data_IF_347308813596
#
_entry.id   IF_347308813596
#
_cell.length_a   1.000
_cell.length_b   1.000
_cell.length_c   1.000
_cell.angle_alpha   90.00
_cell.angle_beta   90.00
_cell.angle_gamma   90.00
#
_symmetry.space_group_name_H-M   'P 1'
#
loop_
_entity.id
_entity.type
_entity.pdbx_description
1 polymer ?
#
# COMPACT_ATOMS: atom_id res chain seq x y z
N UNK A 1 -15.16 3.58 -14.60
CA UNK A 1 -14.62 4.69 -14.27
C UNK A 1 -14.19 5.04 -12.91
N UNK A 2 -15.48 4.40 -12.38
CA UNK A 2 -15.59 4.21 -10.28
C UNK A 2 -14.56 3.57 -9.75
N UNK A 3 -13.85 2.41 -10.35
CA UNK A 3 -12.99 0.95 -9.68
C UNK A 3 -10.94 1.85 -9.94
N UNK A 4 -11.34 2.43 -10.31
CA UNK A 4 -9.67 3.38 -10.29
C UNK A 4 -9.13 4.18 -9.26
N UNK A 5 -10.55 4.38 -8.17
CA UNK A 5 -10.67 5.26 -7.43
C UNK A 5 -10.82 4.33 -5.53
N UNK A 6 -11.85 3.52 -6.22
CA UNK A 6 -12.16 2.71 -4.94
C UNK A 6 -11.00 1.95 -4.13
N UNK A 7 -10.51 2.57 -3.38
CA UNK A 7 -9.84 1.65 -1.83
C UNK A 7 -11.21 0.35 -2.08
N UNK A 8 -11.14 -0.88 -1.29
CA UNK A 8 -12.64 -1.39 -0.97
C UNK A 8 -13.55 -0.17 0.17
N UNK A 9 -14.35 0.25 -0.62
CA UNK A 9 -15.49 0.77 -0.49
C UNK A 9 -15.90 -0.04 0.91
N UNK A 10 -16.49 0.94 2.00
CA UNK A 10 -17.02 0.97 3.04
C UNK A 10 -18.11 -0.27 2.77
N UNK A 11 -18.64 -0.04 1.76
CA UNK A 11 -19.55 -0.96 1.49
C UNK A 11 -19.55 -2.60 0.81
N UNK A 12 -18.21 -2.78 0.61
CA UNK A 12 -17.01 -3.97 0.30
C UNK A 12 -17.41 -4.35 1.82
N UNK A 13 -16.84 -3.88 2.47
CA UNK A 13 -16.17 -4.62 3.47
C UNK A 13 -17.59 -4.37 4.37
N UNK A 14 -18.95 -3.96 4.16
CA UNK A 14 -20.30 -4.03 5.40
C UNK A 14 -20.18 -5.71 4.63
N UNK A 15 -20.26 -5.69 3.27
CA UNK A 15 -20.87 -6.70 2.19
C UNK A 15 -19.85 -8.10 2.88
N UNK A 16 -18.78 -7.90 3.58
CA UNK A 16 -18.16 -9.16 3.40
C UNK A 16 -18.68 -9.56 4.98
N UNK A 17 -18.21 -8.68 5.99
CA UNK A 17 -18.96 -8.60 7.32
C UNK A 17 -20.38 -9.05 7.44
N UNK A 18 -21.56 -9.28 6.55
CA UNK A 18 -22.42 -9.65 6.03
C UNK A 18 -22.30 -11.04 6.19
N UNK A 19 -21.38 -11.62 5.29
CA UNK A 19 -21.67 -12.93 4.56
C UNK A 19 -20.69 -13.77 5.68
N UNK A 20 -19.89 -13.01 6.80
CA UNK A 20 -19.19 -13.97 7.77
C UNK A 20 -20.38 -14.40 9.03
N UNK A 21 -20.89 -12.69 9.39
CA UNK A 21 -22.32 -13.07 9.90
C UNK A 21 -23.09 -14.31 9.62
N UNK A 22 -23.18 -14.76 8.39
CA UNK A 22 -24.58 -15.56 7.91
C UNK A 22 -24.04 -16.65 7.77
N UNK A 23 -22.59 -16.61 7.84
CA UNK A 23 -21.59 -18.34 7.57
C UNK A 23 -21.34 -18.26 9.10
N UNK A 24 -21.66 -17.84 10.10
CA UNK A 24 -21.15 -17.87 11.38
C UNK A 24 -19.21 -17.99 11.46
N UNK A 25 -18.69 -17.36 10.02
CA UNK A 25 -17.21 -17.44 10.48
C UNK A 25 -16.60 -16.34 11.36
N UNK A 26 -15.82 -17.08 12.26
CA UNK A 26 -15.32 -15.85 13.05
C UNK A 26 -14.74 -14.74 12.76
N UNK A 27 -14.71 -13.95 12.77
CA UNK A 27 -14.01 -12.36 12.51
C UNK A 27 -13.44 -11.53 13.55
N UNK A 28 -12.80 -10.81 12.92
CA UNK A 28 -12.07 -9.70 13.89
C UNK A 28 -11.66 -8.58 13.28
N UNK A 29 -11.78 -7.50 13.22
CA UNK A 29 -11.47 -5.75 12.61
C UNK A 29 -10.24 -5.44 13.27
N UNK A 30 -8.87 -5.63 12.53
CA UNK A 30 -8.28 -4.67 12.49
C UNK A 30 -7.77 -3.63 11.47
N UNK A 31 -7.63 -2.23 12.51
CA UNK A 31 -7.37 -1.08 11.95
C UNK A 31 -6.11 -1.04 11.71
N UNK A 32 -5.73 -1.36 10.61
CA UNK A 32 -3.94 -0.85 10.08
C UNK A 32 -4.07 0.55 9.32
N UNK A 33 -2.95 0.95 9.71
CA UNK A 33 -3.17 2.77 9.01
C UNK A 33 -2.80 2.62 8.09
N UNK A 34 -3.63 3.28 6.87
CA UNK A 34 -2.49 3.74 5.50
C UNK A 34 -0.96 4.02 5.36
N UNK A 35 -0.52 3.39 4.59
CA UNK A 35 0.90 4.37 4.59
C UNK A 35 1.22 5.64 3.80
N UNK A 36 1.35 6.54 4.64
CA UNK A 36 1.39 7.64 4.12
C UNK A 36 2.99 8.12 3.21
N UNK A 37 2.46 8.71 2.02
CA UNK A 37 3.96 8.52 1.02
C UNK A 37 4.27 10.03 1.75
N UNK A 38 5.66 10.35 1.84
CA UNK A 38 6.88 11.08 2.58
C UNK A 38 7.23 11.74 1.41
N UNK A 39 8.19 12.38 1.44
CA UNK A 39 8.98 13.07 0.88
C UNK A 39 10.56 11.85 0.41
N UNK A 40 10.66 11.06 1.25
CA UNK A 40 11.87 10.19 1.56
C UNK A 40 11.49 8.73 1.47
N UNK A 41 10.04 8.39 1.67
CA UNK A 41 9.48 7.01 1.48
C UNK A 41 10.08 6.41 0.81
N UNK A 42 10.81 6.89 -0.99
CA UNK A 42 11.18 5.99 -1.70
C UNK A 42 12.60 5.42 -1.66
N UNK A 43 13.24 6.49 -1.13
CA UNK A 43 14.88 6.18 -0.73
C UNK A 43 14.90 5.52 0.58
N UNK A 44 13.81 5.85 1.25
CA UNK A 44 13.68 4.70 2.37
C UNK A 44 13.52 2.85 2.35
N UNK A 45 12.16 3.07 1.21
CA UNK A 45 12.50 1.61 0.54
C UNK A 45 12.87 0.85 -0.48
N UNK A 46 13.68 2.13 -1.20
CA UNK A 46 14.46 1.92 -2.60
C UNK A 46 15.62 2.16 -2.07
N UNK A 47 16.91 1.31 -1.30
CA UNK A 47 17.86 2.71 -0.98
C UNK A 47 18.82 3.32 -1.79
N UNK A 48 18.67 2.38 -3.23
CA UNK A 48 19.41 2.85 -5.04
C UNK A 48 19.12 4.40 -4.82
N UNK A 49 17.72 4.64 -4.60
CA UNK A 49 17.21 5.99 -4.60
C UNK A 49 17.78 7.31 -3.93
N UNK A 50 17.77 8.54 -4.54
CA UNK A 50 18.57 9.41 -3.68
C UNK A 50 17.82 10.00 -3.39
N UNK A 51 17.84 11.32 -2.05
CA UNK A 51 17.15 11.72 -1.39
C UNK A 51 16.19 13.11 -2.31
N UNK A 52 16.84 13.50 -3.14
CA UNK A 52 16.38 14.40 -4.49
C UNK A 52 15.40 13.88 -5.36
N UNK A 53 16.11 12.47 -5.30
CA UNK A 53 14.80 11.38 -6.67
C UNK A 53 13.46 11.03 -6.04
N UNK A 54 13.29 10.88 -4.57
CA UNK A 54 12.84 10.67 -3.65
C UNK A 54 11.45 11.61 -3.40
N UNK A 55 11.57 13.27 -3.41
CA UNK A 55 11.23 14.33 -3.23
C UNK A 55 10.90 14.52 -4.66
N UNK A 56 11.68 14.45 -5.89
CA UNK A 56 10.90 14.54 -6.87
C UNK A 56 9.66 13.63 -7.50
N UNK A 57 9.60 12.32 -7.18
CA UNK A 57 8.77 11.32 -6.81
C UNK A 57 7.53 12.39 -6.51
N UNK A 58 7.59 12.23 -5.08
CA UNK A 58 6.88 12.79 -4.24
C UNK A 58 6.09 14.05 -4.69
N UNK A 59 7.00 14.97 -5.29
CA UNK A 59 6.34 16.42 -5.86
C UNK A 59 5.77 16.32 -6.69
N UNK A 60 6.43 15.17 -8.15
CA UNK A 60 5.19 14.48 -9.25
C UNK A 60 4.03 14.14 -8.71
N UNK A 61 3.56 12.89 -7.27
CA UNK A 61 2.55 12.81 -8.08
C UNK A 61 1.32 13.19 -6.57
N UNK A 62 2.05 14.65 -5.90
CA UNK A 62 1.29 15.82 -5.51
C UNK A 62 0.75 16.73 -6.43
N UNK A 63 1.57 17.06 -7.36
CA UNK A 63 1.12 18.05 -8.28
C UNK A 63 0.21 16.89 -9.31
N UNK A 64 0.13 15.98 -9.47
CA UNK A 64 -0.63 14.88 -10.48
C UNK A 64 -1.93 14.50 -9.92
N UNK A 65 -2.33 15.30 -8.93
CA UNK A 65 -3.39 14.73 -7.79
C UNK A 65 -3.13 13.30 -7.36
N UNK A 66 -2.13 12.41 -7.54
CA UNK A 66 -2.22 10.93 -7.16
C UNK A 66 -2.34 10.84 -5.97
N UNK A 67 -2.15 11.93 -4.82
CA UNK A 67 -2.19 11.99 -3.40
C UNK A 67 -3.15 12.60 -2.69
N UNK A 68 -4.19 12.09 -1.91
CA UNK A 68 -5.39 13.12 -0.91
C UNK A 68 -4.57 14.20 -0.44
N UNK A 69 -5.52 14.79 0.24
CA UNK A 69 -4.79 15.87 1.91
C UNK A 69 -4.19 15.13 2.63
N UNK A 70 -3.76 13.68 3.03
CA UNK A 70 -3.52 13.12 3.73
C UNK A 70 -1.57 12.21 3.35
N UNK A 71 -1.80 12.34 2.30
CA UNK A 71 -0.77 11.92 1.50
C UNK A 71 -0.80 10.42 0.90
N UNK A 72 -2.25 10.25 1.40
CA UNK A 72 -2.09 8.58 0.55
C UNK A 72 -2.40 8.64 -0.98
N UNK A 73 -1.67 8.06 -1.31
CA UNK A 73 -2.17 7.58 -2.94
C UNK A 73 -3.72 7.11 -3.24
N UNK A 74 -4.14 7.93 -4.52
CA UNK A 74 -5.11 7.64 -4.52
C UNK A 74 -5.88 6.59 -5.71
N UNK A 75 -4.62 6.04 -6.30
CA UNK A 75 -5.18 5.29 -7.88
C UNK A 75 -4.38 4.08 -7.79
N UNK A 76 -5.32 3.20 -8.32
CA UNK A 76 -4.67 2.10 -8.44
C UNK A 76 -3.33 1.63 -9.84
N UNK A 77 -2.12 2.01 -9.39
CA UNK A 77 -1.13 1.99 -10.39
C UNK A 77 -1.37 0.63 -11.58
N UNK A 78 -1.75 -0.03 -10.78
CA UNK A 78 -1.80 -1.39 -12.03
C UNK A 78 -3.12 -1.33 -13.01
N UNK A 79 -4.44 -0.07 -12.69
CA UNK A 79 -4.87 -0.26 -13.29
C UNK A 79 -4.99 1.38 -14.01
N UNK A 80 -4.44 2.61 -13.74
CA UNK A 80 -4.34 3.66 -14.10
C UNK A 80 -2.85 4.00 -14.40
N UNK A 81 -2.56 3.66 -15.69
CA UNK A 81 -1.29 4.30 -16.21
C UNK A 81 -0.74 5.39 -16.22
N UNK A 82 -1.19 6.65 -16.11
CA UNK A 82 -1.19 8.19 -16.29
C UNK A 82 0.07 8.44 -15.25
N UNK A 83 0.29 7.52 -14.25
CA UNK A 83 1.60 7.49 -13.28
C UNK A 83 2.62 7.64 -13.99
N UNK A 84 2.81 6.71 -15.06
CA UNK A 84 4.31 6.48 -16.14
C UNK A 84 4.54 7.51 -16.45
N UNK A 85 3.29 8.38 -17.02
CA UNK A 85 4.15 9.40 -18.47
C UNK A 85 4.23 10.29 -17.28
N UNK A 86 4.59 10.83 -15.84
CA UNK A 86 4.53 12.32 -15.35
C UNK A 86 5.74 11.74 -13.95
N UNK A 87 5.68 10.55 -13.82
CA UNK A 87 7.22 9.81 -13.17
C UNK A 87 8.26 9.52 -13.96
N UNK A 88 8.10 9.11 -15.05
CA UNK A 88 9.30 8.62 -16.45
C UNK A 88 8.71 8.98 -17.54
N UNK A 89 9.13 10.41 -17.38
CA UNK A 89 9.22 11.68 -18.70
C UNK A 89 10.24 11.53 -19.49
N UNK A 90 9.38 11.12 -21.41
CA UNK A 90 10.44 10.59 -22.25
C UNK A 90 11.52 11.49 -22.50
N UNK A 91 11.68 12.90 -22.27
CA UNK A 91 12.58 13.92 -22.08
C UNK A 91 12.34 15.05 -21.10
N UNK A 92 13.58 15.23 -20.90
CA UNK A 92 13.58 16.79 -19.88
C UNK A 92 14.66 17.23 -20.56
N UNK A 93 14.56 18.84 -20.23
CA UNK A 93 15.26 19.70 -21.08
C UNK A 93 16.03 20.75 -20.01
N UNK A 94 15.50 19.71 -19.14
CA UNK A 94 16.80 21.05 -17.93
C UNK A 94 17.80 19.94 -17.60
N UNK A 95 19.15 20.46 -18.13
CA UNK A 95 20.12 19.69 -17.23
C UNK A 95 20.63 19.39 -16.34
N UNK A 96 20.03 20.15 -15.38
CA UNK A 96 19.72 20.72 -13.88
C UNK A 96 19.48 18.95 -12.96
N UNK A 97 19.04 18.28 -13.71
CA UNK A 97 18.41 17.55 -13.32
C UNK A 97 18.83 16.24 -13.63
N UNK A 98 19.58 15.98 -14.67
CA UNK A 98 19.95 15.05 -15.36
C UNK A 98 20.50 13.63 -14.35
N UNK A 99 21.02 13.58 -13.11
CA UNK A 99 21.23 12.88 -12.39
C UNK A 99 19.90 12.52 -11.45
N UNK A 100 18.99 12.77 -10.93
CA UNK A 100 17.85 12.76 -10.70
C UNK A 100 17.31 11.82 -12.26
N UNK A 101 16.94 11.99 -12.90
CA UNK A 101 16.95 10.92 -14.20
C UNK A 101 17.21 9.85 -14.43
N UNK A 102 18.69 10.13 -14.31
CA UNK A 102 19.29 8.49 -14.90
C UNK A 102 19.10 7.61 -13.31
N UNK A 103 19.24 8.02 -12.20
CA UNK A 103 18.90 7.45 -11.05
C UNK A 103 17.46 6.93 -10.95
N UNK A 104 15.87 7.34 -11.84
CA UNK A 104 14.53 7.36 -11.82
C UNK A 104 15.20 6.29 -12.64
N UNK A 105 15.55 6.58 -13.94
CA UNK A 105 15.34 5.34 -15.29
C UNK A 105 15.92 3.97 -14.29
N UNK A 106 17.36 3.47 -13.98
CA UNK A 106 17.63 2.74 -13.21
C UNK A 106 17.10 2.19 -12.29
N UNK A 107 16.05 2.78 -11.46
CA UNK A 107 15.21 2.04 -10.76
C UNK A 107 13.95 1.91 -11.05
N UNK A 108 13.61 2.16 -12.47
CA UNK A 108 12.15 2.51 -13.00
C UNK A 108 11.05 1.22 -12.49
N UNK A 109 11.72 0.26 -12.77
CA UNK A 109 11.01 -1.14 -12.36
C UNK A 109 10.52 -1.21 -10.60
N UNK A 110 11.93 -0.93 -9.50
CA UNK A 110 11.77 -0.81 -8.23
C UNK A 110 10.39 0.03 -7.73
N UNK A 111 10.74 1.53 -8.44
CA UNK A 111 9.28 2.54 -7.85
C UNK A 111 8.09 1.76 -8.89
N UNK A 112 7.78 1.56 -9.74
CA UNK A 112 6.85 0.64 -10.36
C UNK A 112 6.43 -0.42 -9.28
N UNK A 113 6.75 -0.98 -8.43
CA UNK A 113 6.83 -2.32 -8.08
C UNK A 113 6.07 -1.58 -6.51
N UNK A 114 6.96 -0.62 -6.08
CA UNK A 114 6.85 0.10 -4.38
C UNK A 114 5.55 0.49 -4.61
N UNK A 115 5.18 1.21 -6.08
CA UNK A 115 4.07 1.78 -5.96
C UNK A 115 2.63 0.91 -5.82
N UNK A 116 2.62 -0.17 -6.58
CA UNK A 116 1.74 -1.37 -6.91
C UNK A 116 1.90 -2.02 -5.33
N UNK A 117 2.56 -2.44 -4.54
CA UNK A 117 2.44 -2.91 -3.58
C UNK A 117 2.04 -2.13 -2.26
N UNK A 118 2.49 -0.62 -2.08
CA UNK A 118 1.82 0.64 -1.63
C UNK A 118 0.35 0.25 -1.55
N UNK A 119 -0.27 0.70 -2.87
CA UNK A 119 -1.57 0.50 -2.84
C UNK A 119 -2.26 -1.01 -2.80
N UNK A 120 -1.87 -2.10 -2.19
CA UNK A 120 -1.94 -2.85 -2.15
C UNK A 120 -2.12 -2.96 -0.58
N UNK A 121 -1.01 -2.72 0.14
CA UNK A 121 -0.75 -2.39 1.51
C UNK A 121 -1.74 -1.18 1.70
N UNK A 122 -2.52 -0.16 0.90
CA UNK A 122 -3.50 0.29 1.33
C UNK A 122 -4.90 -0.31 0.81
N UNK A 123 -5.18 -0.96 0.07
CA UNK A 123 -5.97 -1.76 -0.05
C UNK A 123 -6.77 -2.62 1.58
N UNK A 124 -5.64 -3.51 1.79
CA UNK A 124 -5.51 -4.18 3.10
C UNK A 124 -5.64 -3.52 4.40
N UNK A 125 -5.24 -2.11 4.48
CA UNK A 125 -5.55 -1.16 5.22
C UNK A 125 -6.71 -0.98 5.35
N UNK A 126 -7.30 -0.47 4.30
CA UNK A 126 -8.60 -0.09 4.32
C UNK A 126 -9.84 -1.12 4.57
N UNK A 127 -9.32 -2.06 3.70
CA UNK A 127 -9.94 -3.40 3.92
C UNK A 127 -10.21 -4.12 5.68
N UNK A 128 -10.02 -3.59 6.59
CA UNK A 128 -9.93 -3.89 7.58
C UNK A 128 -8.88 -5.56 7.65
N UNK A 129 -7.60 -5.91 7.21
CA UNK A 129 -7.27 -7.36 7.26
C UNK A 129 -7.58 -8.31 8.40
N UNK A 130 -8.82 -9.34 7.78
CA UNK A 130 -9.26 -9.85 8.41
C UNK A 130 -8.85 -11.61 8.26
N UNK A 131 -7.21 -11.15 9.27
CA UNK A 131 -6.85 -12.65 9.65
C UNK A 131 -7.05 -13.03 10.84
N UNK A 132 -7.43 -14.55 10.68
CA UNK A 132 -8.33 -15.46 11.27
C UNK A 132 -8.03 -16.08 12.83
N UNK A 133 -8.35 -15.27 13.76
CA UNK A 133 -8.05 -15.63 15.46
C UNK A 133 -9.14 -16.37 15.87
N UNK A 134 -9.78 -17.71 15.20
CA UNK A 134 -10.27 -18.51 15.80
C UNK A 134 -8.86 -20.00 16.31
N UNK A 135 -8.28 -20.32 14.71
CA UNK A 135 -7.00 -21.14 15.48
C UNK A 135 -5.83 -20.96 16.24
N UNK A 136 -5.76 -19.60 16.61
CA UNK A 136 -4.86 -19.43 17.64
C UNK A 136 -5.38 -19.31 19.04
N UNK A 137 -6.57 -19.19 18.88
CA UNK A 137 -7.14 -19.83 20.78
C UNK A 137 -7.72 -20.57 20.91
N UNK A 138 -7.75 -21.80 19.55
CA UNK A 138 -7.76 -23.20 19.83
C UNK A 138 -6.43 -23.69 19.91
N UNK A 139 -5.33 -22.92 19.52
CA UNK A 139 -3.69 -23.31 19.33
C UNK A 139 -2.83 -23.28 20.64
N UNK A 140 -3.80 -21.89 21.18
CA UNK A 140 -3.13 -21.63 22.85
C UNK A 140 -3.38 -22.38 23.55
N UNK A 141 -4.83 -22.61 23.57
CA UNK A 141 -5.80 -23.21 24.60
C UNK A 141 -5.25 -24.44 24.73
N UNK A 142 -5.17 -25.21 23.59
CA UNK A 142 -4.99 -26.40 24.00
C UNK A 142 -3.15 -27.10 24.52
N UNK A 143 -2.63 -26.16 24.11
CA UNK A 143 -0.73 -25.91 24.33
C UNK A 143 -0.80 -25.85 26.17
N UNK A 144 -1.61 -25.00 27.01
CA UNK A 144 -1.53 -24.73 28.46
C UNK A 144 -2.39 -25.68 29.29
N UNK A 145 -3.13 -26.44 28.35
CA UNK A 145 -3.95 -27.47 29.11
C UNK A 145 -3.32 -28.84 29.09
N UNK A 146 -2.47 -29.21 28.02
CA UNK A 146 -1.20 -30.44 28.23
C UNK A 146 -0.27 -30.73 29.27
N UNK A 147 0.25 -29.68 29.79
CA UNK A 147 1.59 -29.44 30.58
C UNK A 147 0.97 -29.29 32.30
N UNK A 148 0.09 -29.20 32.83
CA UNK A 148 -0.81 -29.64 33.93
C UNK A 148 -1.14 -30.95 34.76
N UNK A 149 -1.03 -31.93 33.74
CA UNK A 149 -1.90 -33.07 33.82
C UNK A 149 -0.66 -33.94 33.96
N UNK A 150 0.33 -33.98 34.00
CA UNK A 150 1.78 -34.78 34.51
C UNK A 150 2.49 -34.13 35.35
N UNK A 151 2.14 -33.90 36.78
CA UNK A 151 2.58 -33.89 38.34
C UNK A 151 2.03 -34.77 39.31
#
# INVERSE_FOLDING_TARGET
>A
MLRDIEFASQDRINNSIKTFIEQKIPYTTLAIEPIRITRTIFRDRIPSITIKTSQYLFTRLQQNRWLNSYSILMYNPRRKFSWKKFLFPESINDARDEATFKNIDQNKNQISEFLNTLYGEHEISYERSFEALKWLKEVYHSSTLSTDSNN
#
